data_IF_378464366999
#
_entry.id   IF_378464366999
#
_cell.length_a   1.000
_cell.length_b   1.000
_cell.length_c   1.000
_cell.angle_alpha   90.00
_cell.angle_beta   90.00
_cell.angle_gamma   90.00
#
_symmetry.space_group_name_H-M   'P 1'
#
loop_
_entity.id
_entity.type
_entity.pdbx_description
1 polymer ?
#
# COMPACT_ATOMS: atom_id res chain seq x y z
N UNK A 1 -15.11 5.68 -9.71
CA UNK A 1 -13.36 5.80 -9.53
C UNK A 1 -13.84 6.19 -7.93
N UNK A 2 -12.46 5.22 -7.23
CA UNK A 2 -12.39 5.37 -6.04
C UNK A 2 -11.75 6.50 -4.86
N UNK A 3 -12.48 6.84 -4.21
CA UNK A 3 -12.38 8.10 -3.33
C UNK A 3 -11.11 8.12 -2.91
N UNK A 4 -9.98 8.78 -3.25
CA UNK A 4 -8.63 9.17 -2.79
C UNK A 4 -8.66 8.74 -1.20
N UNK A 5 -7.75 8.22 -0.68
CA UNK A 5 -7.58 7.82 1.03
C UNK A 5 -6.48 8.92 1.58
N UNK A 6 -6.70 9.32 2.51
CA UNK A 6 -5.40 10.48 3.31
C UNK A 6 -5.21 9.14 4.28
N UNK A 7 -3.85 9.12 4.38
CA UNK A 7 -3.05 8.80 5.24
C UNK A 7 -3.53 8.66 6.88
N UNK A 8 -3.87 10.00 6.94
CA UNK A 8 -4.52 10.66 8.56
C UNK A 8 -5.46 10.41 8.62
N UNK A 9 -6.24 9.98 8.14
CA UNK A 9 -7.66 9.16 8.06
C UNK A 9 -7.78 7.74 8.85
N UNK A 10 -6.19 7.42 8.87
CA UNK A 10 -6.70 5.76 10.21
C UNK A 10 -6.63 6.20 11.25
N UNK A 11 -7.67 5.31 11.61
CA UNK A 11 -7.64 5.31 13.37
C UNK A 11 -6.02 5.26 14.31
N UNK A 12 -5.48 4.30 13.76
CA UNK A 12 -4.66 3.67 14.35
C UNK A 12 -2.89 5.04 13.70
N UNK A 13 -2.43 5.41 14.85
CA UNK A 13 -1.25 6.13 14.81
C UNK A 13 -0.18 5.05 13.92
N UNK A 14 0.16 3.91 14.84
CA UNK A 14 0.90 3.33 14.10
C UNK A 14 0.46 3.01 12.40
N UNK A 15 -0.27 2.32 11.86
CA UNK A 15 -0.83 2.52 10.57
C UNK A 15 -0.75 3.80 10.01
N UNK A 16 -1.19 4.66 10.26
CA UNK A 16 -0.54 5.97 9.95
C UNK A 16 0.67 6.25 10.03
N UNK A 17 1.58 6.16 10.33
CA UNK A 17 2.90 6.49 10.76
C UNK A 17 3.49 5.57 9.29
N UNK A 18 3.24 4.09 9.40
CA UNK A 18 3.64 3.15 8.35
C UNK A 18 2.89 3.70 7.08
N UNK A 19 1.86 4.19 6.20
CA UNK A 19 1.41 4.97 5.33
C UNK A 19 2.14 5.77 5.09
N UNK A 20 2.28 7.30 5.81
CA UNK A 20 2.86 8.24 5.60
C UNK A 20 4.58 7.94 5.09
N UNK A 21 5.48 7.04 5.94
CA UNK A 21 6.53 6.74 4.98
C UNK A 21 6.61 5.98 3.67
N UNK A 22 5.20 4.95 3.62
CA UNK A 22 5.27 4.19 2.13
C UNK A 22 4.96 5.59 0.98
N UNK A 23 3.92 6.32 1.17
CA UNK A 23 3.72 7.26 0.41
C UNK A 23 5.25 8.40 0.09
N UNK A 24 5.97 8.30 1.52
CA UNK A 24 6.84 9.22 1.02
C UNK A 24 8.28 9.23 0.30
N UNK A 25 8.17 7.69 0.04
CA UNK A 25 8.80 6.93 -0.64
C UNK A 25 8.70 6.99 -2.53
N UNK A 26 7.48 7.41 -2.20
CA UNK A 26 6.56 7.39 -3.73
C UNK A 26 6.57 6.32 -4.32
N UNK A 27 6.07 6.47 -5.68
CA UNK A 27 5.39 5.23 -6.44
C UNK A 27 4.03 4.23 -5.51
N UNK A 28 3.52 5.10 -4.83
CA UNK A 28 2.14 4.10 -4.02
C UNK A 28 1.22 5.51 -4.53
N UNK A 29 -0.22 4.98 -4.64
CA UNK A 29 -1.17 5.68 -4.14
C UNK A 29 -2.72 4.85 -3.43
N UNK A 30 -2.88 5.93 -2.22
CA UNK A 30 -4.14 4.83 -1.56
C UNK A 30 -5.48 5.14 -1.75
N UNK A 31 -6.05 4.23 -2.17
CA UNK A 31 -7.87 4.46 -2.11
C UNK A 31 -8.26 4.42 -1.06
N UNK A 32 -9.66 3.72 -1.51
CA UNK A 32 -10.87 3.29 -0.10
C UNK A 32 -11.06 1.93 -0.73
N UNK A 33 -10.86 0.99 0.36
CA UNK A 33 -10.78 -0.45 0.02
C UNK A 33 -12.23 -1.10 0.36
N UNK A 34 -12.41 -2.18 0.33
CA UNK A 34 -13.45 -2.96 1.18
C UNK A 34 -13.14 -2.95 2.34
N UNK A 35 -12.11 -3.08 3.02
CA UNK A 35 -11.70 -2.98 4.51
C UNK A 35 -11.84 -1.57 4.94
N UNK A 36 -10.40 -0.99 4.29
CA UNK A 36 -10.66 0.36 5.01
C UNK A 36 -9.83 1.07 3.70
N UNK A 37 -8.49 0.83 3.22
CA UNK A 37 -7.98 1.37 2.38
C UNK A 37 -6.76 0.06 1.31
N UNK A 38 -6.81 0.47 0.45
CA UNK A 38 -6.06 -0.29 -0.33
C UNK A 38 -4.91 0.93 -0.91
N UNK A 39 -3.79 -0.02 -1.17
CA UNK A 39 -2.45 1.03 -1.35
C UNK A 39 -1.86 -0.10 -2.72
N UNK A 40 -1.72 1.43 -3.86
CA UNK A 40 -1.77 0.82 -5.32
C UNK A 40 -0.68 0.96 -5.72
N UNK A 41 0.77 0.25 -6.51
CA UNK A 41 1.77 0.75 -6.81
C UNK A 41 1.48 1.04 -8.22
N UNK A 42 2.18 2.70 -8.15
CA UNK A 42 2.17 3.51 -9.52
C UNK A 42 2.24 2.47 -10.79
N UNK A 43 3.40 1.68 -10.65
CA UNK A 43 3.55 0.71 -11.84
C UNK A 43 2.70 -0.17 -11.62
N UNK A 44 0.96 -0.62 -11.50
CA UNK A 44 0.49 -1.53 -11.19
C UNK A 44 1.37 -2.64 -10.67
N UNK A 45 2.59 -2.80 -10.28
CA UNK A 45 2.99 -4.38 -9.99
C UNK A 45 2.02 -5.11 -8.86
N UNK A 46 2.24 -4.33 -8.07
CA UNK A 46 1.55 -4.67 -6.59
C UNK A 46 0.14 -4.14 -6.35
N UNK A 47 -0.62 -4.47 -4.87
CA UNK A 47 -1.72 -4.23 -4.44
C UNK A 47 -1.88 -4.23 -3.14
N UNK A 48 -1.37 -3.86 -2.09
CA UNK A 48 -1.28 -4.10 -0.55
C UNK A 48 -2.79 -3.69 -0.12
N UNK A 49 -3.15 -4.31 0.73
CA UNK A 49 -4.51 -3.74 1.46
C UNK A 49 -4.41 -3.49 2.99
N UNK A 50 -5.00 -2.76 2.72
CA UNK A 50 -4.83 -1.93 4.93
C UNK A 50 -6.29 -1.93 5.54
N UNK A 51 -5.98 -2.63 6.29
CA UNK A 51 -7.10 -3.25 7.34
C UNK A 51 -7.24 -2.07 8.27
N UNK A 52 -8.82 -1.28 8.51
CA UNK A 52 -8.95 -0.69 9.48
C UNK A 52 -9.27 -1.10 10.59
N UNK A 53 -8.87 -2.57 11.24
CA UNK A 53 -9.28 -3.11 12.51
C UNK A 53 -8.08 -4.53 12.45
N UNK A 54 -6.93 -4.34 12.16
CA UNK A 54 -5.74 -4.94 12.21
C UNK A 54 -6.08 -5.75 13.88
N UNK A 55 -5.86 -6.95 14.33
CA UNK A 55 -6.01 -7.56 15.49
C UNK A 55 -4.56 -6.94 15.91
N UNK A 56 -3.19 -7.02 15.23
CA UNK A 56 -2.29 -6.44 15.61
C UNK A 56 -1.45 -4.90 15.31
N UNK A 57 -1.82 -3.61 15.49
CA UNK A 57 -1.32 -2.77 14.39
C UNK A 57 -0.07 -2.73 14.28
N UNK A 58 0.88 -3.06 14.86
CA UNK A 58 2.59 -2.71 14.61
C UNK A 58 2.52 -4.31 13.70
N UNK A 59 2.66 -4.99 14.06
CA UNK A 59 2.60 -6.04 12.93
C UNK A 59 2.08 -5.91 11.50
N UNK A 60 0.50 -5.09 11.57
CA UNK A 60 0.38 -4.99 10.23
C UNK A 60 1.26 -4.05 9.61
N UNK A 61 1.09 -2.81 10.17
CA UNK A 61 2.14 -1.84 9.86
C UNK A 61 3.34 -2.31 9.49
N UNK A 62 4.33 -3.64 10.00
CA UNK A 62 5.52 -3.73 9.41
C UNK A 62 5.68 -4.65 8.20
N UNK A 63 4.32 -5.21 8.19
CA UNK A 63 3.47 -5.78 6.63
C UNK A 63 3.75 -5.07 5.80
N UNK A 64 2.87 -4.39 6.06
CA UNK A 64 2.87 -2.85 4.55
C UNK A 64 3.76 -2.36 4.60
N UNK A 65 4.91 -1.63 5.56
CA UNK A 65 6.09 -1.35 4.57
C UNK A 65 7.29 -2.43 4.24
N UNK A 66 7.05 -3.39 4.48
CA UNK A 66 8.05 -4.54 3.71
C UNK A 66 7.30 -5.04 2.80
N UNK A 67 6.23 -4.96 2.45
CA UNK A 67 5.58 -5.30 1.53
C UNK A 67 5.58 -3.88 0.26
N UNK A 68 5.49 -2.59 0.82
CA UNK A 68 5.82 -1.70 -0.30
C UNK A 68 7.31 -1.36 -0.31
N UNK A 69 8.16 -1.84 0.51
CA UNK A 69 9.28 -1.71 -0.19
C UNK A 69 9.99 -2.93 -1.39
N UNK A 70 9.04 -3.79 -1.73
CA UNK A 70 9.44 -4.42 -2.61
C UNK A 70 9.28 -3.74 -4.02
N UNK A 71 8.12 -2.69 -4.30
CA UNK A 71 8.19 -1.97 -5.56
C UNK A 71 8.78 -0.74 -4.66
N UNK A 72 9.52 0.51 -6.07
CA UNK A 72 9.31 -0.06 -7.31
C UNK A 72 10.46 -1.17 -7.76
N UNK A 73 9.50 -2.57 -8.44
CA UNK A 73 10.60 -3.67 -8.74
C UNK A 73 11.26 -2.69 -9.80
N UNK A 74 12.59 -3.60 -10.04
CA UNK A 74 13.49 -3.26 -11.38
C UNK A 74 12.71 -4.12 -12.16
N UNK A 75 13.17 -3.15 -13.50
CA UNK A 75 11.71 -3.66 -14.92
C UNK A 75 11.88 -4.88 -15.42
N UNK A 76 13.18 -6.10 -14.67
CA UNK A 76 13.44 -7.31 -15.61
C UNK A 76 12.95 -8.28 -13.92
N UNK A 77 12.12 -7.96 -13.30
CA UNK A 77 11.88 -9.04 -11.40
C UNK A 77 10.46 -9.52 -12.40
N UNK A 78 10.72 -10.78 -12.64
CA UNK A 78 9.32 -11.45 -12.64
C UNK A 78 8.24 -11.38 -11.61
N UNK A 79 8.52 -10.52 -10.72
CA UNK A 79 7.27 -9.92 -10.12
C UNK A 79 6.71 -8.62 -10.50
N UNK A 80 7.50 -8.06 -11.42
CA UNK A 80 7.07 -6.83 -11.80
C UNK A 80 6.35 -6.79 -12.59
N UNK A 81 5.61 -7.82 -13.12
CA UNK A 81 4.69 -8.32 -14.13
C UNK A 81 3.72 -7.04 -14.56
N UNK A 82 4.14 -6.46 -14.93
CA UNK A 82 3.35 -5.55 -16.01
C UNK A 82 2.74 -6.43 -16.29
N UNK A 83 1.02 -6.16 -15.72
CA UNK A 83 0.17 -7.23 -16.28
C UNK A 83 0.06 -6.58 -17.54
N UNK A 84 0.40 -7.08 -19.08
CA UNK A 84 0.31 -6.73 -20.21
C UNK A 84 -0.75 -7.77 -20.34
N UNK A 85 -2.14 -7.20 -20.52
CA UNK A 85 -3.47 -7.73 -20.98
C UNK A 85 -3.25 -7.70 -22.23
N UNK A 86 -2.69 -9.45 -22.71
CA UNK A 86 -2.75 -9.81 -24.27
C UNK A 86 -4.37 -10.23 -24.40
#
# INVERSE_FOLDING_TARGET
MGEELQPRSHKDKVIRDALVAIMANGGWKLHKGAHWGLLTCDAGCHRISVSGTPRVSERHARDLLREARTCPLPDDDPRSVKRTDV
#
